data_IF_438064538594
#
_entry.id   IF_438064538594
#
_cell.length_a   1.000
_cell.length_b   1.000
_cell.length_c   1.000
_cell.angle_alpha   90.00
_cell.angle_beta   90.00
_cell.angle_gamma   90.00
#
_symmetry.space_group_name_H-M   'P 1'
#
loop_
_entity.id
_entity.type
_entity.pdbx_description
1 polymer ?
#
# COMPACT_ATOMS: atom_id res chain seq x y z
N UNK A 1 -39.26 -33.37 -28.95
CA UNK A 1 -38.67 -33.79 -27.61
C UNK A 1 -37.57 -33.78 -27.52
N UNK A 2 -36.51 -33.45 -27.09
CA UNK A 2 -37.00 -33.17 -25.18
C UNK A 2 -35.93 -31.92 -24.40
N UNK A 3 -36.34 -30.79 -23.61
CA UNK A 3 -36.31 -30.94 -22.41
C UNK A 3 -35.43 -29.71 -22.28
N UNK A 4 -35.55 -29.24 -22.02
CA UNK A 4 -34.70 -27.82 -20.96
C UNK A 4 -34.60 -28.27 -19.78
N UNK A 5 -33.67 -28.27 -18.89
CA UNK A 5 -33.91 -28.22 -17.65
C UNK A 5 -32.79 -27.46 -17.06
N UNK A 6 -32.92 -26.46 -16.47
CA UNK A 6 -33.35 -26.24 -15.19
C UNK A 6 -32.18 -26.63 -13.94
N UNK A 7 -31.13 -26.31 -13.87
CA UNK A 7 -30.48 -26.54 -12.53
C UNK A 7 -29.41 -25.85 -11.78
N UNK A 8 -29.03 -24.93 -12.28
CA UNK A 8 -28.53 -23.76 -11.65
C UNK A 8 -29.02 -21.99 -11.09
N UNK A 9 -30.20 -22.49 -10.78
CA UNK A 9 -30.68 -20.62 -10.51
C UNK A 9 -30.27 -20.28 -9.12
N UNK A 10 -30.03 -21.02 -7.83
CA UNK A 10 -30.54 -20.50 -6.17
C UNK A 10 -28.31 -20.26 -5.59
N UNK A 11 -27.86 -21.44 -5.96
CA UNK A 11 -26.60 -21.36 -5.56
C UNK A 11 -25.83 -20.16 -6.11
N UNK A 12 -25.71 -19.83 -7.30
CA UNK A 12 -25.08 -19.02 -8.32
C UNK A 12 -25.44 -17.75 -7.59
N UNK A 13 -26.47 -17.23 -7.27
CA UNK A 13 -27.28 -16.22 -6.64
C UNK A 13 -26.61 -15.91 -5.46
N UNK A 14 -26.67 -16.62 -4.65
CA UNK A 14 -26.57 -16.46 -3.37
C UNK A 14 -24.81 -16.62 -3.34
N UNK A 15 -24.03 -16.58 -4.26
CA UNK A 15 -22.40 -16.25 -4.59
C UNK A 15 -22.40 -14.92 -5.15
N UNK A 16 -22.63 -14.31 -5.87
CA UNK A 16 -23.04 -13.05 -5.97
C UNK A 16 -23.41 -12.30 -5.22
N UNK A 17 -24.62 -12.53 -4.92
CA UNK A 17 -25.01 -11.92 -3.42
C UNK A 17 -24.14 -11.38 -2.36
N UNK A 18 -23.03 -12.77 -2.03
CA UNK A 18 -22.44 -12.33 -1.07
C UNK A 18 -20.68 -11.55 -1.69
N UNK A 19 -20.71 -11.72 -2.56
CA UNK A 19 -19.87 -11.32 -3.74
C UNK A 19 -19.67 -9.34 -3.22
N UNK A 20 -21.26 -8.88 -3.58
CA UNK A 20 -21.73 -7.55 -3.54
C UNK A 20 -21.56 -7.32 -2.26
N UNK A 21 -21.72 -8.23 -1.29
CA UNK A 21 -21.71 -7.67 -0.03
C UNK A 21 -20.30 -7.48 0.81
N UNK A 22 -18.97 -8.04 0.01
CA UNK A 22 -17.85 -8.29 0.02
C UNK A 22 -17.66 -6.70 -0.70
N UNK A 23 -17.90 -6.99 -1.61
CA UNK A 23 -17.80 -5.07 -2.48
C UNK A 23 -18.41 -4.17 -1.59
N UNK A 24 -19.18 -3.78 -0.96
CA UNK A 24 -19.78 -3.09 -0.45
C UNK A 24 -19.20 -3.04 1.11
N UNK A 25 -18.53 -4.21 1.73
CA UNK A 25 -17.97 -3.97 3.19
C UNK A 25 -16.38 -3.59 3.36
N UNK A 26 -16.34 -3.61 1.34
CA UNK A 26 -14.40 -2.91 1.03
C UNK A 26 -14.76 -1.44 0.94
N UNK A 27 -16.11 -1.03 1.23
CA UNK A 27 -15.73 0.48 1.23
C UNK A 27 -16.75 0.60 2.48
N UNK A 28 -15.40 0.45 3.49
CA UNK A 28 -15.65 1.16 4.88
C UNK A 28 -15.52 2.91 4.97
N UNK A 29 -16.69 2.92 5.24
CA UNK A 29 -16.68 4.84 5.64
C UNK A 29 -16.19 5.13 6.94
N UNK A 30 -15.27 4.69 7.39
CA UNK A 30 -14.66 5.38 8.83
C UNK A 30 -13.04 6.26 8.50
N UNK A 31 -12.86 6.00 7.01
CA UNK A 31 -12.01 7.01 6.95
C UNK A 31 -12.55 8.39 5.92
N UNK A 32 -13.36 8.53 6.10
CA UNK A 32 -14.45 9.92 4.84
C UNK A 32 -14.90 10.85 5.97
N UNK A 33 -15.28 10.79 7.00
CA UNK A 33 -15.60 11.69 8.31
C UNK A 33 -14.24 13.14 8.98
N UNK A 34 -12.87 12.57 8.66
CA UNK A 34 -12.04 13.49 8.42
C UNK A 34 -11.47 14.21 7.56
N UNK A 35 -12.06 13.41 6.35
CA UNK A 35 -11.65 14.27 5.00
C UNK A 35 -12.52 15.20 4.75
N UNK A 36 -14.48 14.46 4.84
CA UNK A 36 -15.48 15.47 4.63
C UNK A 36 -15.28 16.69 5.70
N UNK A 37 -15.44 16.84 7.20
CA UNK A 37 -14.53 17.75 7.76
C UNK A 37 -13.67 18.33 7.16
N UNK A 38 -12.28 18.02 6.77
CA UNK A 38 -11.45 18.66 6.07
C UNK A 38 -11.86 19.88 4.49
N UNK A 39 -12.96 18.77 3.76
CA UNK A 39 -13.33 19.46 2.60
C UNK A 39 -14.47 20.56 3.12
N UNK A 40 -15.14 20.24 3.94
CA UNK A 40 -16.13 21.26 4.26
C UNK A 40 -15.45 22.62 5.35
N UNK A 41 -14.36 22.75 5.69
CA UNK A 41 -13.39 23.75 6.06
C UNK A 41 -12.54 24.16 4.93
N UNK A 42 -12.10 23.45 3.78
CA UNK A 42 -11.96 24.08 2.59
C UNK A 42 -12.75 24.60 1.73
N UNK A 43 -14.00 24.46 1.47
CA UNK A 43 -14.57 25.27 1.50
C UNK A 43 -15.03 26.46 1.53
N UNK A 44 -15.49 26.47 3.43
CA UNK A 44 -15.78 27.68 3.93
C UNK A 44 -14.56 28.93 3.82
N UNK A 45 -13.15 28.01 3.95
CA UNK A 45 -12.08 28.90 3.50
C UNK A 45 -11.87 29.39 2.45
N UNK A 46 -12.46 29.06 1.18
CA UNK A 46 -12.69 29.44 -0.09
C UNK A 46 -13.69 30.60 -0.51
N UNK A 47 -14.38 30.77 0.39
CA UNK A 47 -15.71 31.95 0.32
C UNK A 47 -14.92 33.31 0.95
N UNK A 48 -14.26 32.97 2.11
CA UNK A 48 -14.02 34.46 2.43
C UNK A 48 -13.11 35.19 1.78
N UNK A 49 -12.57 34.96 0.59
CA UNK A 49 -11.20 35.86 -0.35
C UNK A 49 -11.53 36.50 -1.40
N UNK A 50 -12.50 36.58 -1.60
CA UNK A 50 -12.92 37.19 -3.22
C UNK A 50 -12.12 38.45 -3.57
N UNK A 51 -12.00 39.41 -2.39
CA UNK A 51 -10.92 40.51 -2.55
C UNK A 51 -9.13 39.96 -1.95
N UNK A 52 -9.51 39.70 -0.78
CA UNK A 52 -8.20 38.64 -0.39
C UNK A 52 -7.21 37.94 -1.14
N UNK A 53 -7.40 37.63 -2.17
CA UNK A 53 -6.28 36.60 -2.96
C UNK A 53 -5.56 36.89 -4.00
N UNK A 54 -6.04 38.52 -4.21
CA UNK A 54 -4.77 39.19 -4.41
C UNK A 54 -3.44 39.97 -3.61
N UNK A 55 -3.61 39.77 -2.66
CA UNK A 55 -2.87 39.96 -1.40
C UNK A 55 -1.85 39.07 -0.55
N UNK A 56 -2.97 37.89 -0.59
CA UNK A 56 -1.86 36.38 -0.34
C UNK A 56 -2.62 36.36 1.50
N UNK A 57 -2.24 35.48 2.12
CA UNK A 57 -2.48 35.25 3.88
C UNK A 57 -1.76 36.31 4.61
N UNK A 58 -2.50 36.70 6.03
CA UNK A 58 -1.62 37.43 6.90
C UNK A 58 -1.01 36.60 7.38
N UNK A 59 0.05 37.23 8.00
CA UNK A 59 1.32 36.39 9.06
C UNK A 59 0.45 35.95 9.92
N UNK A 60 -0.24 36.29 10.77
CA UNK A 60 -1.15 35.54 11.82
C UNK A 60 -1.71 34.44 11.73
N UNK A 61 -2.79 34.48 9.93
CA UNK A 61 -3.66 33.51 9.46
C UNK A 61 -2.78 32.39 9.11
N UNK A 62 -1.39 32.59 8.87
CA UNK A 62 -0.51 31.84 7.70
C UNK A 62 0.27 30.59 9.16
N UNK A 63 0.64 31.52 10.37
CA UNK A 63 0.64 30.61 11.50
C UNK A 63 0.16 29.46 12.16
N UNK A 64 -1.62 30.50 11.98
CA UNK A 64 -2.89 29.38 12.28
C UNK A 64 -2.70 28.24 11.73
N UNK A 65 -2.51 28.45 10.19
CA UNK A 65 -2.48 27.06 9.45
C UNK A 65 -1.41 26.14 9.36
N UNK A 66 -0.51 26.80 9.84
CA UNK A 66 0.76 26.13 10.10
C UNK A 66 0.50 25.16 11.76
N UNK A 67 0.12 25.37 12.83
CA UNK A 67 -0.33 25.04 13.85
C UNK A 67 -1.13 23.78 13.65
N UNK A 68 -2.10 23.92 12.62
CA UNK A 68 -3.15 23.19 12.20
C UNK A 68 -3.01 21.87 11.41
N UNK A 69 -2.05 22.49 10.35
CA UNK A 69 -2.17 21.74 9.11
C UNK A 69 -0.31 20.79 9.32
N UNK A 70 0.25 21.39 10.13
CA UNK A 70 1.91 21.47 10.02
C UNK A 70 2.64 21.72 9.61
N UNK A 71 4.07 21.51 8.77
CA UNK A 71 4.47 21.49 8.12
C UNK A 71 4.62 20.82 6.81
N UNK A 72 4.65 21.42 5.40
CA UNK A 72 3.88 20.90 4.40
C UNK A 72 5.44 19.89 3.55
N UNK A 73 5.99 18.96 4.25
CA UNK A 73 7.02 18.27 4.21
C UNK A 73 6.32 16.84 4.01
N UNK A 74 6.83 15.81 2.74
CA UNK A 74 6.49 14.21 3.04
C UNK A 74 7.44 13.35 4.42
N UNK A 75 6.57 13.01 4.91
CA UNK A 75 7.14 11.94 6.13
C UNK A 75 8.34 10.86 5.49
N UNK A 76 9.45 11.44 6.27
CA UNK A 76 10.93 9.94 5.88
C UNK A 76 10.43 8.86 6.97
N UNK A 77 9.96 7.91 6.46
CA UNK A 77 9.56 6.74 6.84
C UNK A 77 10.88 5.44 6.05
N UNK A 78 12.13 6.36 6.51
CA UNK A 78 12.68 5.59 6.09
C UNK A 78 12.91 4.35 7.14
N UNK A 79 13.09 2.74 6.21
CA UNK A 79 13.07 1.64 7.10
C UNK A 79 14.90 1.78 6.62
N UNK A 80 15.05 0.68 7.97
CA UNK A 80 16.64 0.28 7.22
C UNK A 80 16.59 -0.62 6.31
N UNK A 81 17.46 -0.46 5.20
CA UNK A 81 17.82 -0.97 4.03
C UNK A 81 17.82 -3.19 4.69
N UNK A 82 18.94 -3.39 5.46
CA UNK A 82 18.77 -4.77 6.28
C UNK A 82 17.45 -5.31 6.35
N UNK A 83 16.88 -4.07 7.57
CA UNK A 83 15.31 -4.85 7.91
C UNK A 83 14.49 -5.13 6.90
N UNK A 84 14.39 -4.70 5.62
CA UNK A 84 13.49 -4.94 4.67
C UNK A 84 13.75 -6.16 3.45
N UNK A 85 15.05 -6.54 4.18
CA UNK A 85 15.45 -7.33 3.31
C UNK A 85 15.56 -8.78 3.96
N UNK A 86 15.34 -8.41 5.12
CA UNK A 86 15.33 -10.00 6.27
C UNK A 86 13.57 -10.09 5.65
N UNK A 87 12.60 -9.20 6.20
CA UNK A 87 11.12 -8.64 5.73
C UNK A 87 11.34 -9.80 4.54
N UNK A 88 11.73 -9.70 3.44
CA UNK A 88 11.45 -10.27 2.09
C UNK A 88 12.05 -11.43 2.07
N UNK A 89 12.66 -12.30 2.90
CA UNK A 89 12.79 -13.70 3.00
C UNK A 89 12.83 -14.58 4.37
N UNK A 90 12.17 -13.70 5.73
CA UNK A 90 12.00 -14.35 6.73
C UNK A 90 10.43 -13.51 7.50
N UNK A 91 9.60 -13.10 6.37
CA UNK A 91 7.94 -12.51 6.50
C UNK A 91 7.32 -13.88 7.02
N UNK A 92 5.96 -13.58 7.18
CA UNK A 92 4.91 -15.03 7.71
C UNK A 92 5.01 -15.61 6.49
N UNK A 93 5.01 -15.12 4.83
CA UNK A 93 4.68 -15.95 4.09
C UNK A 93 5.86 -16.69 3.35
N UNK A 94 6.87 -16.18 3.75
CA UNK A 94 8.40 -16.42 3.48
C UNK A 94 8.74 -17.44 4.23
N UNK A 95 8.14 -17.84 5.66
CA UNK A 95 8.79 -18.49 6.60
C UNK A 95 7.62 -20.21 6.04
N UNK A 96 6.76 -19.93 4.98
CA UNK A 96 6.03 -21.12 5.08
C UNK A 96 7.01 -21.75 3.72
N UNK A 97 7.86 -20.94 3.08
CA UNK A 97 8.43 -21.56 2.00
C UNK A 97 10.14 -22.43 2.20
N UNK A 98 10.50 -21.65 3.91
CA UNK A 98 11.50 -22.28 4.46
C UNK A 98 10.71 -23.35 5.19
N UNK A 99 9.75 -23.40 5.39
CA UNK A 99 9.39 -25.25 6.14
C UNK A 99 9.28 -26.04 5.01
N UNK A 100 8.49 -25.41 3.76
CA UNK A 100 8.70 -26.85 2.72
C UNK A 100 10.08 -26.68 2.29
N UNK A 101 11.35 -26.49 2.26
CA UNK A 101 11.83 -26.45 2.19
C UNK A 101 13.22 -27.41 3.18
N UNK A 102 13.08 -27.36 4.35
CA UNK A 102 13.26 -28.08 5.72
C UNK A 102 12.34 -29.33 5.60
N UNK A 103 11.44 -29.55 5.19
CA UNK A 103 10.17 -30.28 5.42
C UNK A 103 11.44 -31.74 4.21
N UNK A 104 11.47 -31.34 3.20
CA UNK A 104 12.06 -31.44 1.98
C UNK A 104 13.10 -32.29 2.20
N UNK A 105 14.13 -31.29 2.88
CA UNK A 105 15.63 -31.75 3.36
C UNK A 105 15.53 -32.87 4.47
N UNK A 106 14.61 -32.87 5.59
CA UNK A 106 15.01 -33.61 6.74
C UNK A 106 13.48 -34.65 6.94
N UNK A 107 12.46 -34.76 6.28
CA UNK A 107 11.39 -36.02 6.52
C UNK A 107 11.24 -36.27 5.01
N UNK A 108 11.61 -35.89 4.38
CA UNK A 108 11.49 -36.74 2.68
C UNK A 108 12.61 -37.34 2.18
N UNK A 109 13.90 -37.26 2.59
CA UNK A 109 15.01 -37.22 2.41
C UNK A 109 15.22 -38.57 1.83
N UNK A 110 14.42 -39.91 1.36
CA UNK A 110 15.34 -40.88 1.26
C UNK A 110 15.25 -40.82 -0.59
N UNK A 111 14.54 -40.16 -1.23
CA UNK A 111 14.90 -40.48 -2.60
C UNK A 111 16.21 -39.64 -3.09
N UNK A 112 16.77 -39.60 -4.39
CA UNK A 112 18.13 -39.03 -4.72
C UNK A 112 17.21 -37.79 -5.36
N UNK A 113 15.60 -37.55 -5.51
CA UNK A 113 15.40 -36.51 -6.09
C UNK A 113 15.06 -35.27 -5.31
N UNK A 114 14.73 -35.98 -4.11
CA UNK A 114 14.80 -34.63 -2.80
C UNK A 114 15.30 -33.78 -2.39
N UNK A 115 16.52 -33.49 -2.66
CA UNK A 115 17.81 -32.49 -2.45
C UNK A 115 17.37 -31.49 -3.63
N UNK A 116 17.80 -32.16 -4.80
CA UNK A 116 17.57 -31.68 -6.54
C UNK A 116 16.41 -30.39 -6.33
N UNK A 117 14.92 -31.39 -5.58
CA UNK A 117 13.47 -30.28 -5.62
C UNK A 117 14.20 -29.49 -4.48
N UNK A 118 14.67 -29.55 -3.47
CA UNK A 118 14.89 -28.80 -2.34
C UNK A 118 15.72 -27.78 -3.06
N UNK A 119 16.46 -27.81 -3.63
CA UNK A 119 17.73 -27.08 -4.16
C UNK A 119 16.99 -25.51 -5.46
N UNK A 120 16.11 -26.59 -6.12
CA UNK A 120 15.43 -25.91 -7.23
C UNK A 120 14.76 -24.85 -6.36
N UNK A 121 13.80 -24.99 -5.71
CA UNK A 121 12.87 -24.43 -4.89
C UNK A 121 13.45 -23.20 -3.75
N UNK A 122 14.64 -23.53 -3.27
CA UNK A 122 15.73 -22.55 -2.55
C UNK A 122 15.99 -21.70 -3.48
N UNK A 123 16.52 -22.09 -5.01
CA UNK A 123 16.88 -21.04 -5.81
C UNK A 123 15.92 -20.40 -6.70
N UNK A 124 14.68 -20.93 -6.41
CA UNK A 124 13.55 -19.81 -7.26
C UNK A 124 12.88 -18.90 -6.54
N UNK A 125 13.24 -19.13 -4.90
CA UNK A 125 13.11 -18.50 -3.38
C UNK A 125 14.14 -17.41 -3.59
N UNK A 126 14.84 -17.82 -3.66
CA UNK A 126 16.20 -16.11 -3.87
C UNK A 126 15.87 -15.38 -4.82
N UNK A 127 15.54 -15.92 -6.19
CA UNK A 127 14.70 -15.08 -7.32
C UNK A 127 13.90 -14.45 -6.73
N UNK A 128 12.57 -14.40 -6.08
CA UNK A 128 11.79 -13.95 -5.39
C UNK A 128 12.37 -12.88 -4.36
N UNK A 129 12.81 -13.14 -3.48
CA UNK A 129 13.43 -12.41 -2.56
C UNK A 129 14.45 -11.22 -3.39
N UNK A 130 14.75 -11.53 -4.58
CA UNK A 130 15.66 -10.87 -4.68
C UNK A 130 14.98 -9.83 -5.49
N UNK A 131 13.70 -10.21 -6.24
CA UNK A 131 12.90 -8.99 -6.97
C UNK A 131 12.54 -8.36 -6.27
N UNK A 132 11.72 -8.57 -4.79
CA UNK A 132 11.63 -7.62 -3.82
C UNK A 132 12.33 -6.71 -3.25
N UNK A 133 13.88 -7.33 -3.36
CA UNK A 133 15.19 -6.17 -2.98
C UNK A 133 15.09 -5.38 -4.23
N UNK A 134 15.15 -5.49 -5.50
CA UNK A 134 15.15 -4.81 -6.52
C UNK A 134 13.95 -3.69 -6.30
N UNK A 135 12.29 -3.92 -6.25
CA UNK A 135 11.69 -2.94 -6.17
C UNK A 135 11.58 -2.26 -4.71
N UNK A 136 12.23 -2.60 -3.67
CA UNK A 136 12.25 -1.57 -2.98
C UNK A 136 13.46 -0.46 -3.07
N UNK A 137 14.49 -1.00 -3.63
CA UNK A 137 15.33 -0.01 -4.13
C UNK A 137 14.60 0.94 -5.41
N UNK A 138 14.00 0.04 -6.23
CA UNK A 138 13.03 1.11 -7.14
C UNK A 138 12.16 2.18 -6.72
N UNK A 139 11.64 1.77 -5.22
CA UNK A 139 10.46 2.82 -4.80
C UNK A 139 11.13 3.71 -3.90
N UNK A 140 12.47 3.47 -3.58
CA UNK A 140 13.39 4.34 -2.72
C UNK A 140 13.72 5.47 -3.87
N UNK A 141 14.33 4.87 -4.97
CA UNK A 141 15.11 5.91 -5.81
C UNK A 141 14.07 6.71 -6.29
N UNK A 142 13.14 6.32 -7.19
CA UNK A 142 11.39 7.30 -7.13
C UNK A 142 10.99 8.19 -6.21
N UNK A 143 10.93 7.83 -4.38
CA UNK A 143 10.84 9.00 -3.33
C UNK A 143 12.27 9.87 -2.90
N UNK A 144 13.19 9.77 -3.19
CA UNK A 144 14.46 10.57 -3.16
C UNK A 144 14.47 11.47 -4.73
N UNK A 145 13.84 10.57 -6.04
CA UNK A 145 13.75 11.81 -7.40
C UNK A 145 12.80 12.77 -6.58
N UNK A 146 11.77 12.17 -6.19
CA UNK A 146 10.44 12.96 -5.84
C UNK A 146 10.96 14.75 -4.91
N UNK A 147 11.57 14.14 -3.83
CA UNK A 147 12.27 14.62 -3.00
C UNK A 147 13.30 15.59 -3.70
N UNK A 148 14.03 15.38 -4.69
CA UNK A 148 14.66 16.06 -5.09
C UNK A 148 14.32 17.07 -6.33
N UNK A 149 13.13 16.73 -6.35
CA UNK A 149 12.76 17.82 -7.73
C UNK A 149 11.14 19.00 -6.92
N UNK A 150 10.94 18.49 -4.97
CA UNK A 150 10.22 19.14 -4.78
C UNK A 150 10.95 20.63 -4.41
N UNK A 151 10.37 22.06 -4.67
CA UNK A 151 11.12 23.15 -4.14
C UNK A 151 11.07 23.09 -2.48
N UNK A 152 12.14 23.64 -2.16
CA UNK A 152 12.64 23.93 -0.79
C UNK A 152 12.21 25.11 -0.03
N UNK A 153 11.97 25.93 -0.93
CA UNK A 153 11.15 27.32 -0.76
C UNK A 153 10.24 27.40 -1.83
N UNK A 154 8.94 27.69 -0.73
CA UNK A 154 7.76 28.43 -1.91
C UNK A 154 8.02 29.85 -1.70
N UNK A 155 8.22 30.46 -2.72
CA UNK A 155 8.02 31.90 -3.25
C UNK A 155 6.06 32.23 -2.91
N UNK A 156 6.49 33.34 -1.64
CA UNK A 156 4.67 33.54 -1.28
C UNK A 156 4.44 34.86 -1.55
N UNK A 157 3.68 35.42 -1.97
CA UNK A 157 3.12 36.87 -1.34
C UNK A 157 2.40 37.05 -0.29
N UNK A 158 2.81 37.43 0.80
CA UNK A 158 2.07 38.16 1.97
C UNK A 158 1.86 39.48 2.30
#
# INVERSE_FOLDING_TARGET
GHAASAGAGPALLKRLSSLQKFSNAAAAPELSEPLLARADMLTKGAACGRGEAVRGLSSAQAERHLAIFGKNELPETKRSAGWVLVQCFLGPLPLIVWVCIGMRLLVIGEDHDSWFSACLLGAMWLVHGGLGWCEYKSQQWVSDQLKSKLVSHAHVKR
#
